data_IF_340864696623
#
_entry.id   IF_340864696623
#
_cell.length_a   1.000
_cell.length_b   1.000
_cell.length_c   1.000
_cell.angle_alpha   90.00
_cell.angle_beta   90.00
_cell.angle_gamma   90.00
#
_symmetry.space_group_name_H-M   'P 1'
#
loop_
_entity.id
_entity.type
_entity.pdbx_description
1 polymer ?
#
# COMPACT_ATOMS: atom_id res chain seq x y z
N UNK A 1 -5.54 12.97 -25.05
CA UNK A 1 -5.22 13.80 -23.81
C UNK A 1 -4.43 12.90 -23.52
N UNK A 2 -2.89 14.02 -23.40
CA UNK A 2 -1.66 13.02 -22.48
C UNK A 2 -2.08 12.84 -20.90
N UNK A 3 -1.80 12.19 -20.29
CA UNK A 3 -2.11 11.85 -19.22
C UNK A 3 -0.74 12.24 -18.30
N UNK A 4 -1.81 13.65 -17.78
CA UNK A 4 -0.93 14.25 -15.88
C UNK A 4 -0.28 13.58 -15.51
N UNK A 5 1.15 13.64 -15.15
CA UNK A 5 1.70 12.93 -15.05
C UNK A 5 2.94 13.78 -13.62
N UNK A 6 3.74 13.64 -12.99
CA UNK A 6 4.89 13.84 -12.35
C UNK A 6 5.90 14.88 -13.53
N UNK A 7 6.30 13.99 -14.49
CA UNK A 7 7.52 15.21 -15.68
C UNK A 7 6.67 16.12 -16.25
N UNK A 8 5.71 16.05 -16.61
CA UNK A 8 4.10 17.54 -17.08
C UNK A 8 4.56 18.50 -16.04
N UNK A 9 4.32 18.16 -14.61
CA UNK A 9 4.92 19.10 -13.30
C UNK A 9 6.23 19.91 -13.88
N UNK A 10 7.21 19.12 -13.54
CA UNK A 10 8.65 19.00 -13.53
C UNK A 10 9.23 19.87 -14.57
N UNK A 11 8.29 19.32 -16.01
CA UNK A 11 8.42 20.40 -17.74
C UNK A 11 7.70 21.55 -17.18
N UNK A 12 6.78 21.91 -16.94
CA UNK A 12 6.07 23.68 -16.88
C UNK A 12 7.28 24.47 -15.29
N UNK A 13 7.07 23.67 -14.57
CA UNK A 13 8.31 23.94 -13.32
C UNK A 13 9.68 24.50 -13.50
N UNK A 14 10.10 23.74 -15.02
CA UNK A 14 11.34 23.82 -15.02
C UNK A 14 12.48 23.42 -13.99
N UNK A 15 11.63 22.39 -13.66
CA UNK A 15 12.25 21.58 -12.24
C UNK A 15 12.88 19.91 -12.78
N UNK A 16 13.61 19.57 -11.82
CA UNK A 16 13.97 17.97 -12.39
C UNK A 16 12.57 17.30 -11.67
N UNK A 17 12.49 15.87 -11.88
CA UNK A 17 11.13 14.90 -11.65
C UNK A 17 11.75 15.02 -10.22
N UNK A 18 12.84 14.99 -9.85
CA UNK A 18 13.70 14.68 -7.86
C UNK A 18 12.59 15.62 -7.46
N UNK A 19 12.89 16.98 -7.85
CA UNK A 19 12.77 18.35 -6.98
C UNK A 19 11.36 18.23 -7.21
N UNK A 20 10.49 18.21 -7.52
CA UNK A 20 8.76 17.75 -7.58
C UNK A 20 8.36 16.89 -6.88
N UNK A 21 8.93 15.85 -6.91
CA UNK A 21 8.80 14.72 -5.83
C UNK A 21 9.17 14.68 -4.46
N UNK A 22 10.31 15.72 -4.47
CA UNK A 22 10.46 16.23 -3.01
C UNK A 22 9.73 16.98 -2.38
N UNK A 23 9.42 18.08 -3.20
CA UNK A 23 8.48 19.23 -2.71
C UNK A 23 7.11 18.64 -3.01
N UNK A 24 6.26 17.97 -3.12
CA UNK A 24 4.97 17.11 -2.88
C UNK A 24 5.07 16.14 -1.72
N UNK A 25 6.02 15.62 -1.20
CA UNK A 25 6.58 15.05 0.23
C UNK A 25 6.97 16.36 1.17
N UNK A 26 6.96 16.61 1.01
CA UNK A 26 7.46 18.25 2.01
C UNK A 26 8.67 18.15 2.81
N UNK A 27 9.60 17.42 1.55
CA UNK A 27 10.67 16.95 1.83
C UNK A 27 11.65 18.69 2.52
N UNK A 28 12.69 18.30 3.89
CA UNK A 28 13.47 19.64 3.94
C UNK A 28 14.34 19.96 3.03
N UNK A 29 15.11 19.04 1.94
CA UNK A 29 15.99 19.38 1.17
C UNK A 29 15.45 20.48 -0.04
N UNK A 30 13.83 20.84 0.03
CA UNK A 30 13.53 22.03 -0.92
C UNK A 30 12.65 23.22 -0.17
N UNK A 31 13.22 24.21 -0.71
CA UNK A 31 13.10 25.50 -0.45
C UNK A 31 11.31 26.15 -0.27
N UNK A 32 10.70 26.07 1.18
CA UNK A 32 9.65 26.89 1.27
C UNK A 32 8.56 27.57 -0.15
N UNK A 33 9.29 28.31 -1.23
CA UNK A 33 9.03 29.12 -1.91
C UNK A 33 8.91 28.03 -3.46
N UNK A 34 9.87 26.76 -3.59
CA UNK A 34 9.70 26.06 -4.35
C UNK A 34 8.66 24.95 -4.24
N UNK A 35 8.25 24.55 -2.91
CA UNK A 35 7.15 23.55 -2.62
C UNK A 35 5.57 24.61 -2.70
N UNK A 36 5.65 25.59 -2.47
CA UNK A 36 4.37 26.41 -2.56
C UNK A 36 4.13 26.30 -4.44
N UNK A 37 5.53 26.21 -4.97
CA UNK A 37 4.77 26.51 -6.20
C UNK A 37 4.78 25.25 -7.16
N UNK A 38 4.85 24.50 -6.42
CA UNK A 38 4.67 22.66 -7.41
C UNK A 38 3.56 22.70 -6.66
N UNK A 39 2.94 22.76 -5.03
CA UNK A 39 1.83 22.93 -4.63
C UNK A 39 0.73 23.29 -5.60
N UNK A 40 0.91 24.58 -5.88
CA UNK A 40 0.07 25.76 -6.37
C UNK A 40 -0.31 24.91 -7.55
N UNK A 41 0.80 24.66 -8.19
CA UNK A 41 0.37 23.84 -10.12
C UNK A 41 -0.11 22.94 -9.82
N UNK A 42 -0.08 21.90 -9.05
CA UNK A 42 -0.28 20.49 -9.08
C UNK A 42 -1.70 20.84 -8.79
N UNK A 43 -2.85 21.23 -7.79
CA UNK A 43 -3.81 21.86 -7.58
C UNK A 43 -4.28 22.44 -8.87
N UNK A 44 -3.59 23.09 -9.10
CA UNK A 44 -4.68 24.10 -10.87
C UNK A 44 -4.54 22.97 -12.06
N UNK A 45 -3.83 21.84 -11.42
CA UNK A 45 -3.81 20.81 -12.46
C UNK A 45 -4.66 19.59 -12.45
N UNK A 46 -5.52 19.72 -11.21
CA UNK A 46 -5.81 18.22 -10.49
C UNK A 46 -5.13 17.15 -10.59
N UNK A 47 -3.79 17.21 -10.03
CA UNK A 47 -2.46 15.71 -10.62
C UNK A 47 -2.52 15.84 -8.50
N UNK A 48 -2.89 14.23 -8.97
CA UNK A 48 -2.64 13.55 -7.58
C UNK A 48 -1.17 12.62 -7.68
N UNK A 49 -0.43 12.42 -6.73
CA UNK A 49 0.65 11.99 -6.90
C UNK A 49 0.19 10.57 -6.99
N UNK A 50 0.69 9.41 -7.69
CA UNK A 50 0.81 8.05 -7.70
C UNK A 50 1.06 7.66 -6.55
N UNK A 51 0.46 6.89 -5.94
CA UNK A 51 1.22 6.13 -4.76
C UNK A 51 1.95 5.05 -4.88
N UNK A 52 1.62 4.23 -5.99
CA UNK A 52 2.13 3.15 -6.58
C UNK A 52 3.48 2.94 -6.93
N UNK A 53 4.13 4.44 -7.90
CA UNK A 53 5.18 4.81 -8.57
C UNK A 53 5.72 5.56 -6.89
N UNK A 54 5.53 5.80 -6.30
CA UNK A 54 6.93 5.68 -4.94
C UNK A 54 6.66 4.68 -4.18
N UNK A 55 5.60 3.89 -4.08
CA UNK A 55 5.98 2.63 -3.60
C UNK A 55 6.72 1.51 -4.26
N UNK A 56 7.06 1.40 -5.47
CA UNK A 56 8.30 0.74 -6.03
C UNK A 56 9.76 1.31 -5.69
N UNK A 57 10.11 2.46 -5.43
CA UNK A 57 10.85 3.55 -5.19
C UNK A 57 11.39 2.74 -3.59
N UNK A 58 10.55 2.76 -3.02
CA UNK A 58 10.61 2.52 -1.18
C UNK A 58 10.59 0.88 -0.73
N UNK A 59 9.91 0.06 -2.06
CA UNK A 59 9.93 -1.24 -1.28
C UNK A 59 9.01 -1.25 -0.33
N UNK A 60 7.68 -0.24 -0.10
CA UNK A 60 6.89 -0.35 0.96
C UNK A 60 5.60 0.19 -0.14
N UNK A 61 4.69 -0.52 0.08
CA UNK A 61 3.56 -0.64 -0.64
C UNK A 61 2.07 0.19 0.62
N UNK A 62 2.77 0.07 1.65
CA UNK A 62 2.04 1.32 2.57
C UNK A 62 0.72 0.52 2.80
N UNK A 63 0.50 -1.09 2.32
CA UNK A 63 -0.60 -1.73 2.77
C UNK A 63 -0.41 -3.24 3.20
N UNK A 64 -1.40 -3.51 4.79
CA UNK A 64 -1.16 -4.99 5.25
C UNK A 64 -2.25 -5.57 4.49
N UNK A 65 -1.79 -6.55 4.52
CA UNK A 65 -3.14 -7.52 3.92
C UNK A 65 -4.04 -8.20 5.17
N UNK A 66 -5.65 -8.30 5.27
CA UNK A 66 -5.86 -9.28 6.57
C UNK A 66 -6.86 -10.38 5.61
N UNK A 67 -6.20 -11.50 5.64
CA UNK A 67 -6.38 -12.79 5.41
C UNK A 67 -7.38 -13.45 6.25
N UNK A 68 -8.96 -13.75 6.06
CA UNK A 68 -9.59 -14.19 7.27
C UNK A 68 -10.68 -15.18 6.64
N UNK A 69 -11.18 -16.23 7.02
CA UNK A 69 -12.32 -17.15 6.88
C UNK A 69 -13.92 -16.59 6.00
N UNK A 70 -14.26 -15.31 7.17
CA UNK A 70 -15.50 -14.54 6.63
C UNK A 70 -15.88 -13.12 7.06
N UNK A 71 -16.40 -12.53 6.92
CA UNK A 71 -16.23 -11.46 7.24
C UNK A 71 -17.69 -11.58 8.40
N UNK A 72 -18.84 -12.08 8.04
CA UNK A 72 -19.63 -12.31 8.85
C UNK A 72 -20.15 -12.17 10.67
N UNK A 73 -18.73 -12.61 10.67
CA UNK A 73 -18.81 -13.43 11.88
C UNK A 73 -18.16 -11.59 13.20
N UNK A 74 -18.92 -11.62 13.87
CA UNK A 74 -18.54 -10.70 14.59
C UNK A 74 -17.30 -10.29 15.39
N UNK A 75 -16.68 -11.89 15.43
CA UNK A 75 -15.16 -11.51 16.07
C UNK A 75 -14.72 -10.85 15.00
N UNK A 76 -14.34 -11.17 13.57
CA UNK A 76 -13.77 -10.90 12.56
C UNK A 76 -14.13 -9.43 11.85
N UNK A 77 -15.07 -9.15 12.15
CA UNK A 77 -15.41 -7.83 11.68
C UNK A 77 -15.21 -6.79 13.10
N UNK A 78 -15.21 -7.39 14.26
CA UNK A 78 -14.83 -5.70 15.40
C UNK A 78 -13.12 -6.20 15.27
N UNK A 79 -12.26 -7.27 14.70
CA UNK A 79 -10.72 -7.10 14.61
C UNK A 79 -10.23 -6.19 13.35
N UNK A 80 -11.42 -6.47 12.04
CA UNK A 80 -11.43 -5.56 11.20
C UNK A 80 -11.51 -4.06 11.71
N UNK A 81 -12.40 -3.44 12.24
CA UNK A 81 -12.44 -1.99 12.57
C UNK A 81 -11.24 -1.59 13.98
N UNK A 82 -10.71 -2.38 14.41
CA UNK A 82 -9.39 -2.10 15.06
C UNK A 82 -8.28 -2.29 14.38
N UNK A 83 -8.22 -3.37 13.12
CA UNK A 83 -6.78 -3.22 12.67
C UNK A 83 -6.78 -2.04 11.48
N UNK A 84 -8.35 -1.65 11.27
CA UNK A 84 -8.54 -0.47 10.06
C UNK A 84 -8.14 0.63 11.16
N UNK A 85 -8.44 0.90 12.19
CA UNK A 85 -8.30 1.99 13.00
C UNK A 85 -6.51 2.66 13.01
N UNK A 86 -5.81 1.55 13.77
CA UNK A 86 -4.66 1.72 13.92
C UNK A 86 -3.99 2.38 12.62
N UNK A 87 -4.25 0.91 11.39
CA UNK A 87 -3.70 1.18 10.24
C UNK A 87 -3.44 2.67 9.27
N UNK A 88 -5.12 3.46 9.62
CA UNK A 88 -5.17 4.58 9.00
C UNK A 88 -4.22 5.42 9.88
N UNK A 89 -4.27 5.60 11.19
CA UNK A 89 -3.37 6.50 12.33
C UNK A 89 -2.12 6.08 11.93
N UNK A 90 -1.59 5.08 10.90
CA UNK A 90 -0.31 4.91 10.26
C UNK A 90 0.25 5.05 9.20
N UNK A 91 -0.80 5.87 8.37
CA UNK A 91 -1.06 6.25 7.11
C UNK A 91 -0.52 4.34 5.92
N UNK A 92 -1.31 3.42 6.80
CA UNK A 92 -1.36 2.61 5.97
C UNK A 92 -2.67 1.93 5.13
N UNK A 93 -2.86 1.62 4.10
CA UNK A 93 -4.21 0.49 3.47
C UNK A 93 -4.40 -0.33 4.19
N UNK A 94 -5.52 -1.31 4.23
CA UNK A 94 -6.10 -2.34 4.74
C UNK A 94 -6.44 -3.11 3.43
N UNK A 95 -6.29 -4.42 2.83
CA UNK A 95 -6.77 -5.18 2.35
C UNK A 95 -7.50 -6.26 2.62
N UNK A 96 -8.77 -7.05 2.44
CA UNK A 96 -8.74 -8.32 3.23
C UNK A 96 -9.38 -8.58 2.07
N UNK A 97 -9.19 -10.15 2.21
CA UNK A 97 -9.50 -11.16 1.74
C UNK A 97 -9.86 -12.29 2.25
N UNK A 98 -11.14 -13.38 1.66
CA UNK A 98 -11.72 -14.30 2.49
C UNK A 98 -11.09 -15.38 2.31
N UNK A 99 -10.76 -16.64 2.70
CA UNK A 99 -10.50 -17.61 2.85
C UNK A 99 -11.68 -18.66 2.10
N UNK A 100 -12.85 -18.27 2.82
CA UNK A 100 -14.21 -18.94 2.61
C UNK A 100 -14.18 -20.86 3.15
N UNK A 101 -12.60 -20.88 4.59
CA UNK A 101 -11.87 -21.71 4.99
C UNK A 101 -11.50 -23.21 3.65
N UNK A 102 -11.61 -22.08 2.77
CA UNK A 102 -10.84 -22.89 1.52
C UNK A 102 -9.30 -22.77 1.63
N UNK A 103 -8.75 -23.91 1.65
CA UNK A 103 -7.08 -24.20 2.17
C UNK A 103 -6.18 -23.92 0.71
N UNK A 104 -6.77 -24.05 -0.33
CA UNK A 104 -5.84 -23.47 -1.96
C UNK A 104 -6.15 -22.14 -2.19
N UNK A 105 -7.47 -21.40 -1.77
CA UNK A 105 -7.67 -19.97 -1.63
C UNK A 105 -6.70 -19.51 -0.65
N UNK A 106 -6.60 -19.73 0.66
CA UNK A 106 -5.61 -19.33 1.49
C UNK A 106 -3.92 -19.28 0.57
N UNK A 107 -3.79 -20.34 0.07
CA UNK A 107 -2.36 -20.44 -0.39
C UNK A 107 -2.20 -19.47 -1.54
N UNK A 108 -3.38 -19.62 -2.60
CA UNK A 108 -3.63 -18.43 -3.76
C UNK A 108 -3.50 -17.16 -2.98
N UNK A 109 -4.16 -16.28 -2.18
CA UNK A 109 -3.66 -15.30 -1.66
C UNK A 109 -2.52 -14.94 -1.06
N UNK A 110 -1.89 -16.08 -0.21
CA UNK A 110 -0.64 -15.53 0.42
C UNK A 110 0.48 -15.69 -0.94
N UNK A 111 0.06 -16.16 -1.89
CA UNK A 111 1.16 -16.18 -3.30
C UNK A 111 1.13 -14.94 -3.97
N UNK A 112 -0.43 -14.39 -4.06
CA UNK A 112 -0.38 -13.05 -4.93
C UNK A 112 0.70 -11.93 -3.80
N UNK A 113 1.00 -12.59 -2.22
CA UNK A 113 1.49 -10.78 -1.88
C UNK A 113 2.89 -11.10 -1.76
N UNK A 114 3.28 -12.18 -2.36
CA UNK A 114 5.19 -12.51 -2.88
C UNK A 114 5.30 -11.35 -3.71
N UNK A 115 4.65 -10.56 -4.36
CA UNK A 115 4.66 -9.75 -5.32
C UNK A 115 5.10 -8.20 -4.89
N UNK A 116 4.69 -8.25 -3.60
CA UNK A 116 5.11 -6.65 -2.99
C UNK A 116 4.14 -5.93 -2.70
N UNK A 117 2.68 -6.49 -2.98
CA UNK A 117 1.54 -5.74 -2.72
C UNK A 117 1.23 -5.55 -1.45
N UNK A 118 1.70 -6.01 0.02
CA UNK A 118 1.60 -5.78 0.89
C UNK A 118 2.78 -5.69 1.57
N UNK A 119 3.11 -4.64 2.73
CA UNK A 119 4.01 -4.64 3.34
C UNK A 119 3.91 -5.73 4.33
N UNK A 120 3.25 -6.25 5.36
CA UNK A 120 2.94 -7.02 6.17
C UNK A 120 1.22 -8.01 6.06
N UNK A 121 1.42 -9.18 6.50
CA UNK A 121 -0.32 -9.87 6.69
C UNK A 121 -0.60 -10.19 8.44
N UNK A 122 -2.01 -9.75 8.29
CA UNK A 122 -2.45 -10.13 9.69
C UNK A 122 -3.44 -11.94 8.81
N UNK A 123 -3.30 -12.54 9.11
CA UNK A 123 -3.66 -14.46 9.31
C UNK A 123 -4.35 -14.97 9.91
N UNK A 124 -5.70 -14.91 9.93
CA UNK A 124 -6.33 -16.14 10.27
C UNK A 124 -7.03 -17.28 9.09
N UNK A 125 -5.85 -18.69 9.70
CA UNK A 125 -5.73 -19.96 8.94
C UNK A 125 -6.92 -20.13 8.95
N UNK A 126 -7.22 -21.44 7.71
CA UNK A 126 -8.25 -22.12 7.50
C UNK A 126 -7.87 -23.36 8.84
N UNK A 127 -10.02 -23.80 8.65
CA UNK A 127 -10.00 -24.89 9.01
C UNK A 127 -9.29 -26.00 8.39
N UNK A 128 -9.04 -26.10 7.04
CA UNK A 128 -8.37 -27.40 6.36
C UNK A 128 -7.03 -27.13 6.06
N UNK A 129 -6.40 -25.63 7.10
CA UNK A 129 -4.65 -25.36 7.27
C UNK A 129 -3.81 -26.55 8.02
N UNK A 130 -3.79 -27.74 7.10
CA UNK A 130 -2.56 -28.52 8.14
C UNK A 130 -1.46 -28.85 7.56
N UNK A 131 -0.98 -27.92 6.62
CA UNK A 131 0.41 -27.70 6.46
C UNK A 131 0.71 -25.88 6.20
N UNK A 132 1.68 -25.36 7.13
CA UNK A 132 2.18 -23.92 7.04
C UNK A 132 3.50 -23.86 6.38
N UNK A 133 3.17 -24.18 5.14
CA UNK A 133 4.64 -24.58 4.66
C UNK A 133 4.62 -22.94 3.27
N UNK A 134 3.31 -22.74 2.86
CA UNK A 134 2.86 -21.46 2.06
C UNK A 134 2.86 -20.22 3.24
N UNK A 135 2.97 -20.22 4.50
CA UNK A 135 3.07 -19.45 5.16
C UNK A 135 5.01 -18.72 5.27
N UNK A 136 5.55 -20.44 6.10
CA UNK A 136 6.88 -19.78 5.56
C UNK A 136 7.37 -19.27 4.35
N UNK A 137 7.09 -19.90 3.09
CA UNK A 137 7.50 -19.24 2.21
C UNK A 137 7.02 -17.54 1.73
N UNK A 138 5.96 -16.98 2.38
CA UNK A 138 6.26 -15.88 2.76
C UNK A 138 7.08 -14.82 3.59
N UNK A 139 7.35 -15.33 4.85
CA UNK A 139 8.20 -14.97 5.68
C UNK A 139 9.56 -15.23 5.06
N UNK A 140 9.81 -16.10 4.45
CA UNK A 140 11.54 -16.17 3.81
C UNK A 140 11.27 -14.84 2.98
N UNK A 141 10.17 -14.27 2.19
CA UNK A 141 10.51 -13.35 1.25
C UNK A 141 10.00 -12.08 1.81
N UNK A 142 10.97 -11.89 3.08
CA UNK A 142 10.69 -11.32 3.87
C UNK A 142 9.33 -10.24 3.91
N UNK A 143 7.92 -10.87 3.91
CA UNK A 143 6.85 -10.44 4.62
C UNK A 143 6.27 -11.04 5.51
N UNK A 144 6.58 -10.08 6.62
CA UNK A 144 5.79 -10.41 8.15
C UNK A 144 4.30 -11.07 7.93
N UNK A 145 4.35 -11.82 8.81
CA UNK A 145 2.93 -12.58 8.85
C UNK A 145 2.43 -12.40 10.55
#
# INVERSE_FOLDING_TARGET
MDKLTIKTLAKELQLSVSSVSKALRDSHEISAETKQRVLALADKLNYTPNPYASSLRKRKSKTIGVVIPEAVNSFFSQSINGIEYVAKQKGYHVLIYLTHEDFENEKAILKDFESGRVDGVLLSVSRQTTDCSHIQELIDKDVPV
#
